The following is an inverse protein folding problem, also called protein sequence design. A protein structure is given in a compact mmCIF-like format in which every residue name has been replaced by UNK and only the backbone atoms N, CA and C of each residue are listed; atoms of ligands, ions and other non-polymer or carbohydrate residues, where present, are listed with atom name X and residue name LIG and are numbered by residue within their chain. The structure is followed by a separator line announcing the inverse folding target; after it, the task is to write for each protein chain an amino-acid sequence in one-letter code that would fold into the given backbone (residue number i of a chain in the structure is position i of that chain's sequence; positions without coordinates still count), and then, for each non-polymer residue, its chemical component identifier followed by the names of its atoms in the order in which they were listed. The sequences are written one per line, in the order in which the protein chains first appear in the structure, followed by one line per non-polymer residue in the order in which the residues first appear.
data_IF_318608894830
#
_entry.id   IF_318608894830
#
_cell.length_a   1.000
_cell.length_b   1.000
_cell.length_c   1.000
_cell.angle_alpha   90.00
_cell.angle_beta   90.00
_cell.angle_gamma   90.00
#
_symmetry.space_group_name_H-M   'P 1'
#
loop_
_entity.id
_entity.type
_entity.pdbx_description
1 polymer ?
#
# COMPACT_ATOMS: atom_id res chain seq x y z
N UNK A 1 71.83 -3.68 -32.71
CA UNK A 1 72.89 -4.13 -32.07
C UNK A 1 71.81 -3.90 -30.22
N UNK A 2 71.48 -4.96 -29.49
CA UNK A 2 71.07 -5.29 -28.28
C UNK A 2 69.64 -4.73 -27.67
N UNK A 3 68.70 -5.20 -27.81
CA UNK A 3 67.51 -5.69 -27.40
C UNK A 3 67.80 -6.21 -26.09
N UNK A 4 67.29 -5.93 -25.07
CA UNK A 4 66.82 -6.78 -23.26
C UNK A 4 65.19 -6.59 -23.72
N UNK A 5 64.82 -7.82 -23.41
CA UNK A 5 63.81 -8.35 -22.84
C UNK A 5 63.81 -8.57 -21.28
N UNK A 6 62.72 -8.08 -20.45
CA UNK A 6 62.11 -8.24 -19.15
C UNK A 6 61.32 -8.94 -19.26
N UNK A 7 61.41 -10.64 -19.36
CA UNK A 7 60.43 -11.49 -18.90
C UNK A 7 59.67 -10.95 -17.53
N UNK A 8 58.83 -10.76 -17.05
CA UNK A 8 57.68 -11.17 -15.85
C UNK A 8 56.64 -12.59 -16.05
N UNK A 9 57.13 -13.03 -15.45
CA UNK A 9 56.64 -14.58 -15.11
C UNK A 9 55.30 -14.15 -14.19
N UNK A 10 54.33 -14.71 -14.79
CA UNK A 10 53.01 -14.80 -14.05
C UNK A 10 52.86 -16.52 -13.19
N UNK A 11 53.18 -16.23 -12.03
CA UNK A 11 52.79 -16.90 -11.13
C UNK A 11 51.33 -17.34 -10.79
N UNK A 12 50.73 -18.09 -11.51
CA UNK A 12 49.15 -18.65 -10.70
C UNK A 12 49.23 -19.23 -9.58
N UNK A 13 49.09 -18.40 -8.24
CA UNK A 13 48.89 -19.10 -7.14
C UNK A 13 47.20 -19.28 -6.82
N UNK A 14 47.12 -20.68 -6.80
CA UNK A 14 45.81 -21.21 -6.84
C UNK A 14 45.58 -21.30 -5.44
N UNK A 15 44.17 -20.30 -4.83
CA UNK A 15 43.98 -20.25 -3.24
C UNK A 15 42.73 -21.07 -3.46
N UNK A 16 42.55 -22.65 -3.03
CA UNK A 16 41.84 -23.44 -2.71
C UNK A 16 42.04 -23.33 -1.37
N UNK A 17 40.73 -22.69 -0.78
CA UNK A 17 40.57 -22.62 0.71
C UNK A 17 38.90 -23.80 0.77
N UNK A 18 39.69 -24.66 1.43
CA UNK A 18 38.57 -25.69 1.70
C UNK A 18 37.80 -25.43 2.89
N UNK A 19 36.59 -24.94 2.53
CA UNK A 19 35.39 -24.90 3.68
C UNK A 19 34.85 -25.95 3.89
N UNK A 20 35.03 -26.25 5.11
CA UNK A 20 34.83 -27.82 6.12
C UNK A 20 33.33 -27.48 6.00
N UNK A 21 32.15 -28.56 5.81
CA UNK A 21 30.81 -28.37 5.73
C UNK A 21 30.59 -28.40 7.25
N UNK A 22 29.18 -27.53 7.52
CA UNK A 22 28.60 -27.93 9.25
C UNK A 22 28.45 -28.86 9.84
N UNK A 23 28.42 -29.25 11.00
CA UNK A 23 27.87 -30.16 11.72
C UNK A 23 26.32 -30.27 11.81
N UNK A 24 26.01 -31.34 11.43
CA UNK A 24 24.30 -31.49 11.76
C UNK A 24 23.95 -31.02 13.10
N UNK A 25 22.79 -30.95 12.92
CA UNK A 25 21.56 -30.83 14.17
C UNK A 25 21.67 -31.65 15.11
N UNK A 26 21.33 -31.47 16.49
CA UNK A 26 21.51 -32.24 17.65
C UNK A 26 20.05 -33.28 17.18
N UNK A 27 19.70 -34.12 17.48
CA UNK A 27 18.14 -34.93 17.49
C UNK A 27 17.46 -34.34 18.42
N UNK A 28 15.72 -34.27 18.15
CA UNK A 28 15.15 -33.98 19.14
C UNK A 28 14.43 -35.00 20.16
N UNK A 29 14.28 -34.41 21.22
CA UNK A 29 14.32 -35.41 22.54
C UNK A 29 13.18 -36.19 22.20
N UNK A 30 13.15 -37.00 22.72
CA UNK A 30 12.88 -38.89 22.92
C UNK A 30 11.35 -38.35 24.17
N UNK A 31 10.19 -38.35 23.93
CA UNK A 31 9.23 -38.27 25.10
C UNK A 31 8.99 -39.77 24.83
N UNK A 32 9.20 -40.52 25.92
CA UNK A 32 8.31 -41.42 26.53
C UNK A 32 7.66 -41.31 26.71
N UNK A 33 6.21 -42.26 26.26
CA UNK A 33 5.26 -42.00 27.18
C UNK A 33 5.13 -42.84 28.45
N UNK A 34 5.33 -42.28 29.73
CA UNK A 34 4.56 -42.46 31.01
C UNK A 34 3.15 -42.38 30.97
N UNK A 35 2.74 -43.37 30.99
CA UNK A 35 1.89 -44.12 31.92
C UNK A 35 0.75 -43.21 32.64
N UNK A 36 -0.52 -42.35 31.83
CA UNK A 36 -1.77 -42.11 32.56
C UNK A 36 -2.75 -43.27 33.01
N UNK A 37 -2.60 -43.22 34.30
CA UNK A 37 -3.56 -44.11 34.93
C UNK A 37 -3.65 -43.32 36.09
N UNK A 38 -4.77 -43.35 36.71
CA UNK A 38 -5.69 -43.60 37.91
C UNK A 38 -5.90 -41.90 38.77
N UNK A 39 -7.16 -41.80 38.08
CA UNK A 39 -7.95 -41.35 39.10
C UNK A 39 -9.13 -40.38 38.84
N UNK A 40 -9.96 -41.67 38.47
CA UNK A 40 -11.48 -41.41 38.63
C UNK A 40 -11.82 -42.47 39.74
N UNK A 41 -12.69 -41.56 40.97
CA UNK A 41 -13.57 -41.69 42.24
C UNK A 41 -13.35 -40.79 42.87
N UNK A 42 -13.96 -39.95 43.08
CA UNK A 42 -14.96 -39.47 44.14
C UNK A 42 -15.69 -38.26 44.29
N UNK A 43 -16.73 -38.07 43.32
CA UNK A 43 -17.84 -37.26 43.58
C UNK A 43 -18.73 -38.23 44.86
N UNK A 44 -19.31 -37.76 45.50
CA UNK A 44 -20.14 -37.52 46.59
C UNK A 44 -20.11 -36.82 48.02
N UNK A 45 -20.72 -36.21 48.38
CA UNK A 45 -21.14 -35.66 49.72
C UNK A 45 -20.77 -33.72 49.83
N UNK A 46 -21.48 -32.75 49.29
CA UNK A 46 -21.97 -31.69 49.47
C UNK A 46 -21.96 -31.67 51.23
N UNK A 47 -21.78 -30.31 51.99
CA UNK A 47 -22.67 -28.90 51.70
C UNK A 47 -22.25 -27.70 51.17
N UNK A 48 -22.83 -26.79 50.73
CA UNK A 48 -22.88 -25.96 50.28
C UNK A 48 -22.78 -24.70 52.10
N UNK A 49 -21.89 -24.01 51.81
CA UNK A 49 -22.37 -22.64 52.34
C UNK A 49 -21.64 -21.66 51.60
N UNK A 50 -22.99 -20.73 51.27
CA UNK A 50 -23.25 -19.03 50.48
C UNK A 50 -22.27 -17.97 51.51
N UNK A 51 -21.59 -17.37 50.77
CA UNK A 51 -21.29 -16.21 51.09
C UNK A 51 -21.87 -14.77 49.99
N UNK A 52 -22.69 -13.57 50.64
CA UNK A 52 -23.34 -12.81 49.64
C UNK A 52 -22.37 -11.66 48.74
N UNK A 53 -22.86 -12.09 47.15
CA UNK A 53 -22.39 -10.42 46.01
C UNK A 53 -23.17 -9.67 46.91
N UNK A 54 -22.55 -8.73 46.93
CA UNK A 54 -23.00 -7.43 47.02
C UNK A 54 -23.39 -6.57 45.48
N UNK A 55 -24.73 -5.90 45.58
CA UNK A 55 -25.27 -5.53 44.04
C UNK A 55 -24.42 -4.31 43.59
N UNK A 56 -24.05 -4.43 42.38
CA UNK A 56 -23.90 -2.93 42.20
C UNK A 56 -25.11 -3.02 41.17
N UNK A 57 -25.54 -1.69 40.97
CA UNK A 57 -26.79 -1.35 40.26
C UNK A 57 -26.71 -0.84 38.80
N UNK A 58 -26.82 -1.95 37.87
CA UNK A 58 -26.66 -1.75 36.34
C UNK A 58 -28.15 -0.97 36.07
N UNK A 59 -27.54 0.09 35.15
CA UNK A 59 -28.21 1.59 34.53
C UNK A 59 -29.48 0.59 33.25
N UNK A 60 -29.99 0.23 33.49
CA UNK A 60 -31.12 -0.31 32.28
C UNK A 60 -30.31 0.30 30.79
N UNK A 61 -29.93 -0.01 29.96
CA UNK A 61 -29.74 0.40 28.70
C UNK A 61 -30.31 -1.10 28.18
N UNK A 62 -32.01 -0.95 27.55
CA UNK A 62 -32.70 -1.42 26.96
C UNK A 62 -32.36 -2.01 25.76
N UNK A 63 -32.06 -3.42 25.19
CA UNK A 63 -31.73 -3.16 24.19
C UNK A 63 -32.09 -3.02 23.06
N UNK A 64 -32.37 -2.14 22.30
CA UNK A 64 -32.83 -1.37 21.03
C UNK A 64 -33.20 -3.22 19.70
N UNK A 65 -34.46 -2.74 19.61
CA UNK A 65 -35.64 -4.28 18.67
C UNK A 65 -34.32 -3.94 17.30
N UNK A 66 -33.69 -5.12 17.41
CA UNK A 66 -33.46 -5.36 15.84
C UNK A 66 -34.55 -6.02 15.20
N UNK A 67 -35.23 -5.72 15.03
CA UNK A 67 -36.34 -6.10 14.14
C UNK A 67 -35.60 -6.49 12.84
N UNK A 68 -35.37 -8.18 12.24
CA UNK A 68 -34.98 -8.42 11.12
C UNK A 68 -35.96 -8.08 10.44
N UNK A 69 -35.22 -7.44 9.19
CA UNK A 69 -36.71 -7.47 7.93
C UNK A 69 -35.79 -8.46 6.87
N UNK A 70 -36.04 -9.48 6.85
CA UNK A 70 -35.65 -10.47 5.86
C UNK A 70 -35.92 -9.76 4.22
N UNK A 71 -36.97 -8.85 4.41
CA UNK A 71 -37.35 -8.66 3.37
C UNK A 71 -36.41 -7.58 2.28
N UNK A 72 -36.02 -6.66 3.47
CA UNK A 72 -34.81 -5.44 2.97
C UNK A 72 -33.40 -5.91 3.04
N UNK A 73 -32.77 -7.11 3.50
CA UNK A 73 -31.82 -7.47 3.55
C UNK A 73 -31.82 -8.70 1.81
N UNK A 74 -32.09 -8.90 1.92
CA UNK A 74 -32.78 -9.99 0.97
C UNK A 74 -32.96 -8.79 -0.74
N UNK A 75 -33.70 -7.68 -0.29
CA UNK A 75 -33.52 -6.46 -1.30
C UNK A 75 -31.87 -5.80 -1.42
N UNK A 76 -31.27 -5.59 -0.40
CA UNK A 76 -29.76 -5.14 -0.48
C UNK A 76 -29.07 -6.20 -1.09
N UNK A 77 -29.05 -7.10 -0.82
CA UNK A 77 -28.31 -8.47 -1.34
C UNK A 77 -28.32 -8.61 -3.10
N UNK A 78 -29.85 -8.15 -3.48
CA UNK A 78 -29.93 -8.39 -5.20
C UNK A 78 -29.28 -7.00 -5.94
N UNK A 79 -29.06 -6.00 -4.98
CA UNK A 79 -28.89 -4.80 -5.52
C UNK A 79 -27.39 -5.06 -5.54
N UNK A 80 -26.15 -5.47 -4.60
CA UNK A 80 -24.84 -5.74 -4.28
C UNK A 80 -24.32 -6.51 -5.38
N UNK A 81 -25.32 -7.79 -5.51
CA UNK A 81 -25.13 -9.09 -6.74
C UNK A 81 -25.10 -8.11 -8.37
N UNK A 82 -26.17 -7.46 -7.92
CA UNK A 82 -25.99 -6.29 -9.79
C UNK A 82 -25.20 -5.56 -10.16
N UNK A 83 -24.48 -4.84 -8.99
CA UNK A 83 -23.56 -3.89 -8.83
C UNK A 83 -21.81 -5.07 -9.11
N UNK A 84 -22.24 -6.60 -8.42
CA UNK A 84 -20.57 -7.13 -8.88
C UNK A 84 -20.72 -7.17 -10.06
N UNK A 85 -21.89 -7.57 -10.89
CA UNK A 85 -21.81 -8.24 -12.12
C UNK A 85 -21.58 -6.86 -12.74
N UNK A 86 -22.05 -5.52 -13.20
CA UNK A 86 -21.48 -4.62 -13.57
C UNK A 86 -19.96 -4.28 -12.91
N UNK A 87 -19.58 -4.56 -12.10
CA UNK A 87 -18.34 -3.96 -11.96
C UNK A 87 -16.88 -5.10 -11.68
N UNK A 88 -17.63 -6.34 -12.08
CA UNK A 88 -16.37 -7.56 -12.18
C UNK A 88 -16.22 -7.84 -13.45
N UNK A 89 -15.53 -7.38 -14.71
CA UNK A 89 -15.17 -7.65 -16.21
C UNK A 89 -15.03 -9.20 -15.90
N UNK A 90 -15.59 -9.69 -16.77
CA UNK A 90 -15.44 -11.30 -17.39
C UNK A 90 -13.49 -11.94 -17.59
N UNK A 91 -13.49 -12.83 -16.80
CA UNK A 91 -11.81 -12.51 -16.67
C UNK A 91 -11.90 -14.38 -17.83
N UNK A 92 -10.51 -14.22 -18.43
CA UNK A 92 -10.10 -15.40 -19.26
C UNK A 92 -9.64 -16.12 -18.34
N UNK A 93 -8.96 -16.03 -17.35
CA UNK A 93 -8.31 -17.05 -16.44
C UNK A 93 -8.83 -16.30 -14.92
N UNK A 94 -8.58 -17.19 -13.58
CA UNK A 94 -8.48 -16.56 -12.23
C UNK A 94 -7.27 -17.33 -11.82
N UNK A 95 -6.97 -16.89 -10.77
CA UNK A 95 -5.80 -17.34 -10.19
C UNK A 95 -6.52 -17.03 -8.37
N UNK A 96 -6.42 -17.91 -7.63
CA UNK A 96 -6.41 -17.88 -6.68
C UNK A 96 -5.18 -17.65 -6.05
N UNK A 97 -4.62 -16.85 -5.19
CA UNK A 97 -3.83 -16.22 -4.62
C UNK A 97 -3.51 -17.17 -3.13
N UNK A 98 -2.30 -17.28 -2.47
CA UNK A 98 -2.03 -17.89 -1.18
C UNK A 98 -3.31 -17.17 0.20
N UNK A 99 -3.37 -15.98 -0.09
CA UNK A 99 -4.01 -14.90 1.13
C UNK A 99 -5.84 -15.13 0.43
N UNK A 100 -6.15 -15.77 -0.33
CA UNK A 100 -7.23 -15.91 -0.24
C UNK A 100 -8.18 -15.44 -1.53
N UNK A 101 -6.75 -14.29 -2.12
CA UNK A 101 -7.65 -13.55 -3.25
C UNK A 101 -7.78 -14.11 -4.53
N UNK A 102 -8.69 -13.46 -5.36
CA UNK A 102 -9.31 -14.13 -6.62
C UNK A 102 -8.19 -13.13 -7.55
N UNK A 103 -7.67 -13.18 -8.69
CA UNK A 103 -6.70 -12.72 -9.54
C UNK A 103 -7.62 -12.77 -10.83
N UNK A 104 -8.20 -11.45 -11.18
CA UNK A 104 -8.93 -12.16 -12.51
C UNK A 104 -8.12 -11.73 -13.47
N UNK A 105 -7.81 -11.86 -14.55
CA UNK A 105 -6.64 -11.87 -15.96
C UNK A 105 -7.82 -11.39 -17.02
N UNK A 106 -8.21 -9.92 -17.13
CA UNK A 106 -9.37 -9.80 -17.75
C UNK A 106 -9.06 -8.87 -19.05
N UNK A 107 -9.39 -9.05 -20.87
CA UNK A 107 -8.91 -9.03 -22.03
C UNK A 107 -8.29 -7.01 -21.58
N UNK A 108 -7.14 -6.51 -21.89
CA UNK A 108 -6.82 -5.04 -21.92
C UNK A 108 -8.06 -4.57 -22.39
N UNK A 109 -8.62 -4.45 -23.42
CA UNK A 109 -9.86 -3.61 -23.96
C UNK A 109 -10.70 -3.78 -23.11
N UNK A 110 -11.23 -4.64 -22.26
CA UNK A 110 -12.69 -4.88 -21.37
C UNK A 110 -12.64 -4.39 -20.03
N UNK A 111 -11.09 -3.59 -19.52
CA UNK A 111 -10.94 -3.57 -18.31
C UNK A 111 -12.07 -2.32 -17.86
N UNK A 112 -11.69 -2.05 -16.67
CA UNK A 112 -12.82 -0.84 -16.06
C UNK A 112 -12.72 0.52 -16.81
N UNK A 113 -11.33 1.37 -17.25
CA UNK A 113 -10.79 1.93 -17.42
C UNK A 113 -12.15 3.21 -19.02
N UNK A 114 -12.45 1.56 -19.89
CA UNK A 114 -13.12 1.59 -21.00
C UNK A 114 -14.49 2.12 -21.16
N UNK A 115 -15.11 1.41 -19.47
CA UNK A 115 -16.15 2.21 -19.17
C UNK A 115 -16.67 3.68 -19.53
N UNK A 116 -15.85 4.37 -18.88
CA UNK A 116 -15.53 5.49 -18.98
C UNK A 116 -15.72 6.16 -20.48
N UNK A 117 -16.65 7.46 -20.49
CA UNK A 117 -17.36 7.51 -21.82
C UNK A 117 -16.19 7.70 -22.87
N UNK A 118 -15.52 8.91 -22.58
CA UNK A 118 -14.08 9.55 -22.76
C UNK A 118 -13.03 8.20 -23.41
N UNK A 119 -12.94 7.48 -23.01
CA UNK A 119 -12.20 6.58 -23.32
C UNK A 119 -12.59 4.92 -24.06
N UNK A 120 -13.97 4.80 -24.10
CA UNK A 120 -14.51 3.80 -24.59
C UNK A 120 -13.82 3.80 -26.22
N UNK A 121 -13.99 2.85 -26.44
CA UNK A 121 -13.18 2.26 -28.02
C UNK A 121 -11.89 2.65 -28.48
N UNK A 122 -11.66 3.38 -27.31
CA UNK A 122 -9.82 3.73 -27.24
C UNK A 122 -9.11 2.47 -26.99
N UNK A 123 -7.57 2.48 -27.65
CA UNK A 123 -6.54 1.63 -27.25
C UNK A 123 -6.12 1.93 -25.86
N UNK A 124 -5.20 0.91 -25.50
CA UNK A 124 -4.20 1.64 -24.61
C UNK A 124 -3.12 2.03 -25.57
N UNK A 125 -1.83 3.05 -24.88
CA UNK A 125 -1.16 3.54 -25.65
C UNK A 125 0.27 2.99 -25.45
N UNK A 126 0.93 3.30 -26.55
CA UNK A 126 2.50 2.40 -26.48
C UNK A 126 3.28 3.23 -25.05
N UNK A 127 3.83 2.41 -24.67
CA UNK A 127 5.13 3.28 -23.78
C UNK A 127 5.04 4.79 -23.95
N UNK A 128 5.77 5.37 -22.56
CA UNK A 128 5.60 6.63 -22.89
C UNK A 128 7.25 6.80 -22.54
N UNK A 129 7.98 8.33 -23.34
CA UNK A 129 9.30 8.44 -22.54
C UNK A 129 9.54 8.29 -21.56
N UNK A 130 10.47 8.02 -20.64
CA UNK A 130 10.87 8.19 -19.39
C UNK A 130 11.08 8.94 -19.10
N UNK A 131 11.39 9.74 -18.00
CA UNK A 131 12.26 11.15 -17.14
C UNK A 131 14.14 10.62 -17.38
N UNK A 132 14.95 11.72 -17.82
CA UNK A 132 16.28 11.92 -17.52
C UNK A 132 16.65 11.21 -16.51
N UNK A 133 17.53 10.20 -16.30
CA UNK A 133 18.31 9.90 -14.86
C UNK A 133 17.25 8.75 -14.60
N UNK A 134 16.57 8.03 -15.18
CA UNK A 134 15.76 6.90 -14.88
C UNK A 134 16.36 5.98 -15.14
N UNK A 135 17.36 5.00 -14.62
CA UNK A 135 18.36 3.95 -14.96
C UNK A 135 17.72 2.58 -15.28
N UNK A 136 16.23 2.91 -15.08
CA UNK A 136 15.25 1.55 -15.10
C UNK A 136 16.60 0.67 -16.43
N UNK A 137 16.28 -0.42 -16.06
CA UNK A 137 17.10 -1.88 -16.93
C UNK A 137 15.99 -1.73 -18.23
N UNK A 138 16.48 -2.00 -19.20
CA UNK A 138 15.59 -1.94 -20.61
C UNK A 138 14.98 -2.88 -20.27
N UNK A 139 13.61 -3.05 -21.12
CA UNK A 139 12.44 -3.86 -20.91
C UNK A 139 12.84 -5.43 -21.16
N UNK A 140 14.06 -5.72 -22.12
CA UNK A 140 14.80 -7.55 -21.62
C UNK A 140 15.34 -7.76 -20.96
N UNK A 141 16.06 -6.57 -19.85
CA UNK A 141 16.60 -7.36 -18.47
C UNK A 141 15.84 -6.90 -17.46
N UNK A 142 15.18 -6.55 -17.68
CA UNK A 142 13.32 -6.12 -16.61
C UNK A 142 12.87 -8.04 -16.95
N UNK A 143 12.67 -8.30 -17.79
CA UNK A 143 12.05 -9.76 -17.98
C UNK A 143 13.05 -10.93 -16.88
N UNK A 144 14.59 -10.50 -16.66
CA UNK A 144 15.39 -12.00 -15.88
C UNK A 144 14.99 -11.57 -13.94
N UNK A 145 14.60 -10.08 -13.42
CA UNK A 145 14.80 -9.66 -12.36
C UNK A 145 13.44 -9.49 -11.89
N UNK A 146 12.44 -10.20 -12.23
CA UNK A 146 10.98 -10.48 -11.59
C UNK A 146 10.87 -10.77 -10.26
N UNK A 147 11.59 -9.34 -9.50
CA UNK A 147 11.01 -9.53 -7.84
C UNK A 147 9.35 -9.59 -8.00
N UNK A 148 9.16 -10.69 -7.64
CA UNK A 148 7.88 -10.87 -7.55
C UNK A 148 7.41 -10.02 -6.10
N UNK A 149 6.84 -8.55 -6.05
CA UNK A 149 6.65 -7.91 -5.29
C UNK A 149 5.19 -8.22 -5.02
N UNK A 150 4.25 -9.63 -5.54
CA UNK A 150 2.99 -9.24 -4.86
C UNK A 150 2.92 -10.93 -4.83
N UNK A 151 2.11 -11.51 -3.71
CA UNK A 151 1.57 -12.79 -2.84
C UNK A 151 1.28 -13.74 -4.40
N UNK A 152 0.23 -13.32 -4.74
CA UNK A 152 -0.24 -14.32 -6.41
C UNK A 152 0.66 -14.71 -7.58
N UNK A 153 1.72 -13.52 -7.60
CA UNK A 153 3.19 -13.71 -8.53
C UNK A 153 4.19 -14.97 -8.24
N UNK A 154 4.38 -14.88 -6.41
CA UNK A 154 5.47 -15.50 -6.11
C UNK A 154 4.53 -16.82 -5.47
N UNK A 155 3.48 -17.06 -5.72
CA UNK A 155 2.83 -18.42 -6.10
C UNK A 155 2.86 -19.11 -7.50
N UNK A 156 3.40 -18.54 -8.44
CA UNK A 156 3.68 -18.65 -9.99
C UNK A 156 2.60 -18.50 -10.68
N UNK A 157 1.49 -17.35 -9.88
CA UNK A 157 0.48 -16.96 -10.75
C UNK A 157 1.00 -15.71 -11.79
N UNK A 158 0.87 -16.21 -12.79
CA UNK A 158 0.42 -15.47 -14.04
C UNK A 158 -0.65 -14.98 -15.03
N UNK A 159 -0.85 -13.42 -15.58
CA UNK A 159 -1.97 -13.41 -16.45
C UNK A 159 -1.37 -13.27 -18.06
N UNK A 160 -2.50 -14.08 -18.70
CA UNK A 160 -1.87 -14.27 -20.19
C UNK A 160 -1.62 -12.66 -21.08
N UNK A 161 -0.93 -13.11 -21.84
CA UNK A 161 -0.58 -11.95 -22.90
C UNK A 161 -1.81 -11.07 -23.00
N UNK A 162 -2.04 -9.85 -23.54
CA UNK A 162 -3.28 -8.97 -23.76
C UNK A 162 -4.37 -9.25 -22.46
N UNK A 163 -3.77 -9.69 -21.74
CA UNK A 163 -4.67 -9.14 -20.34
C UNK A 163 -4.13 -8.13 -19.69
N UNK A 164 -4.72 -8.40 -18.12
CA UNK A 164 -4.36 -7.54 -17.34
C UNK A 164 -4.99 -7.89 -15.96
N UNK A 165 -4.49 -7.99 -14.83
CA UNK A 165 -4.71 -8.73 -13.94
C UNK A 165 -5.54 -8.11 -12.53
N UNK A 166 -6.94 -7.99 -12.04
CA UNK A 166 -7.78 -7.47 -11.11
C UNK A 166 -8.26 -8.40 -10.34
N UNK A 167 -7.56 -7.63 -8.97
CA UNK A 167 -8.36 -8.34 -7.75
C UNK A 167 -10.29 -8.07 -7.92
N UNK A 168 -10.38 -9.61 -7.68
CA UNK A 168 -12.02 -9.44 -7.74
C UNK A 168 -12.65 -9.30 -7.23
N UNK A 169 -13.64 -8.23 -7.19
CA UNK A 169 -14.67 -7.48 -6.16
C UNK A 169 -15.65 -7.98 -5.20
N UNK A 170 -15.60 -8.56 -4.33
CA UNK A 170 -16.68 -9.61 -3.77
C UNK A 170 -17.95 -9.17 -2.81
N UNK A 171 -18.78 -9.80 -2.06
CA UNK A 171 -19.99 -9.39 -2.03
C UNK A 171 -19.65 -9.21 -0.38
N UNK A 172 -18.67 -9.46 0.33
CA UNK A 172 -18.37 -8.63 2.24
C UNK A 172 -17.65 -7.99 1.59
N UNK A 173 -16.65 -7.39 0.11
CA UNK A 173 -16.33 -6.04 0.07
C UNK A 173 -17.03 -5.08 -0.04
N UNK A 174 -18.08 -5.00 -0.72
CA UNK A 174 -19.18 -3.54 -0.69
C UNK A 174 -20.31 -3.50 0.07
N UNK A 175 -20.05 -4.77 1.11
CA UNK A 175 -20.75 -4.85 2.42
C UNK A 175 -20.38 -4.36 3.47
N UNK A 176 -18.58 -4.12 3.32
CA UNK A 176 -17.84 -2.91 4.40
C UNK A 176 -18.23 -1.96 4.18
N UNK A 177 -18.28 -1.56 3.10
CA UNK A 177 -18.65 0.05 2.71
C UNK A 177 -19.79 0.34 3.12
N UNK A 178 -20.04 1.94 3.67
CA UNK A 178 -21.82 2.41 4.23
C UNK A 178 -22.78 2.61 3.24
N UNK A 179 -22.56 2.22 2.18
CA UNK A 179 -23.03 1.66 0.91
C UNK A 179 -22.44 1.89 -0.56
N UNK A 180 -23.13 1.17 -1.40
CA UNK A 180 -22.45 0.55 -2.64
C UNK A 180 -22.45 2.22 -3.34
N UNK A 181 -22.68 3.05 -3.48
CA UNK A 181 -22.38 4.12 -3.83
C UNK A 181 -21.22 4.58 -3.22
N UNK A 182 -21.27 4.53 -2.52
CA UNK A 182 -19.27 4.82 -1.81
C UNK A 182 -18.48 3.71 -1.87
N UNK A 183 -18.74 2.38 -2.28
CA UNK A 183 -17.56 1.81 -2.20
C UNK A 183 -16.46 2.12 -3.23
N UNK A 184 -15.27 2.26 -3.05
CA UNK A 184 -14.02 2.71 -3.69
C UNK A 184 -14.00 4.01 -3.31
N UNK A 185 -14.56 4.69 -2.50
CA UNK A 185 -14.40 6.31 -2.42
C UNK A 185 -14.08 6.59 -0.92
N UNK A 186 -13.23 7.77 -0.82
CA UNK A 186 -13.09 8.10 0.10
C UNK A 186 -13.86 8.78 1.09
N UNK A 187 -14.28 8.80 2.59
CA UNK A 187 -15.41 9.18 3.06
C UNK A 187 -15.50 11.29 2.77
N UNK A 188 -16.03 11.19 2.73
CA UNK A 188 -16.46 12.68 2.64
C UNK A 188 -15.88 13.32 4.18
N UNK A 189 -14.81 13.83 4.20
CA UNK A 189 -14.21 14.20 5.51
C UNK A 189 -13.49 15.78 5.10
N UNK A 190 -13.75 17.08 5.78
CA UNK A 190 -13.20 18.27 5.40
C UNK A 190 -11.43 18.25 5.11
N UNK A 191 -10.86 18.16 3.69
CA UNK A 191 -9.92 17.63 3.48
C UNK A 191 -8.86 18.88 3.72
N UNK A 192 -8.83 19.54 5.40
CA UNK A 192 -7.18 20.47 5.30
C UNK A 192 -6.22 20.33 5.70
N UNK A 193 -5.40 21.42 5.01
CA UNK A 193 -3.79 21.19 4.86
C UNK A 193 -3.25 21.15 6.12
N UNK A 194 -3.83 21.38 7.10
CA UNK A 194 -4.02 20.57 8.81
C UNK A 194 -4.55 20.25 9.28
N UNK A 195 -4.56 18.91 9.85
CA UNK A 195 -5.27 17.79 10.47
C UNK A 195 -5.98 18.00 11.68
N UNK A 196 -6.67 19.27 11.60
CA UNK A 196 -7.66 20.03 13.00
C UNK A 196 -8.65 19.50 12.64
N UNK A 197 -8.97 18.58 12.68
CA UNK A 197 -10.57 18.09 12.53
C UNK A 197 -11.03 17.19 11.76
N UNK A 198 -10.15 16.08 11.36
CA UNK A 198 -10.29 15.61 10.15
C UNK A 198 -10.02 14.50 10.61
N UNK A 199 -9.70 13.74 11.66
CA UNK A 199 -9.09 12.43 12.01
C UNK A 199 -8.20 11.79 11.14
N UNK A 200 -7.43 12.53 10.25
CA UNK A 200 -6.37 12.04 9.42
C UNK A 200 -5.06 12.79 10.06
N UNK A 201 -4.06 11.62 10.37
CA UNK A 201 -3.06 12.10 10.71
C UNK A 201 -1.46 11.97 10.42
N UNK A 202 -1.14 12.77 9.81
CA UNK A 202 0.05 12.39 8.73
C UNK A 202 1.43 12.92 9.61
N UNK A 203 2.71 12.06 9.11
CA UNK A 203 4.00 12.21 9.47
C UNK A 203 4.78 11.71 7.53
N UNK A 204 5.15 13.41 7.21
CA UNK A 204 5.24 13.38 6.02
C UNK A 204 6.32 14.57 5.75
N UNK A 205 6.95 14.36 4.29
CA UNK A 205 7.79 15.46 3.54
C UNK A 205 7.41 16.07 2.73
N UNK A 206 7.12 17.25 2.27
CA UNK A 206 6.85 17.89 0.76
C UNK A 206 7.72 19.35 0.30
N UNK A 207 7.62 18.88 -0.81
CA UNK A 207 8.24 20.31 -1.33
C UNK A 207 6.68 20.84 -2.24
N UNK A 208 6.94 22.13 -2.34
CA UNK A 208 5.72 22.98 -2.62
C UNK A 208 6.23 24.50 -3.53
N UNK A 209 5.74 25.14 -4.13
CA UNK A 209 5.50 26.37 -4.81
C UNK A 209 6.96 26.38 -6.10
N UNK A 210 6.60 25.14 -6.37
CA UNK A 210 7.76 24.58 -7.99
C UNK A 210 6.45 24.19 -9.10
N UNK A 211 7.07 24.32 -9.93
CA UNK A 211 5.93 23.33 -10.98
C UNK A 211 6.35 21.73 -11.39
N UNK A 212 5.76 20.91 -10.87
CA UNK A 212 6.36 19.21 -10.96
C UNK A 212 5.79 18.56 -12.07
N UNK A 213 6.49 17.68 -12.53
CA UNK A 213 5.51 16.77 -13.20
C UNK A 213 5.96 15.43 -13.06
N UNK A 214 6.21 15.21 -11.89
CA UNK A 214 6.11 13.69 -10.94
C UNK A 214 7.08 13.91 -9.80
N UNK A 215 7.11 12.47 -9.40
CA UNK A 215 7.40 12.52 -7.79
C UNK A 215 8.03 10.92 -8.35
N UNK A 216 9.16 10.47 -7.24
CA UNK A 216 9.51 9.23 -7.36
C UNK A 216 10.53 9.32 -6.06
N UNK A 217 10.30 8.07 -5.60
CA UNK A 217 11.07 7.25 -4.40
C UNK A 217 11.26 5.57 -4.08
N UNK A 218 11.38 5.02 -3.45
CA UNK A 218 11.41 3.87 -2.64
C UNK A 218 10.73 3.62 -1.61
N UNK A 219 9.87 3.18 -1.24
CA UNK A 219 8.83 3.24 -0.21
C UNK A 219 9.32 2.03 0.63
N UNK A 220 9.74 1.82 1.72
CA UNK A 220 9.77 0.62 2.64
C UNK A 220 8.52 0.10 2.84
N UNK A 221 8.43 -1.56 3.18
CA UNK A 221 7.09 -1.48 3.02
C UNK A 221 6.76 -2.78 4.54
N UNK A 222 6.17 -2.49 5.58
CA UNK A 222 5.73 -2.93 6.73
C UNK A 222 4.42 -3.43 6.76
N UNK A 223 3.98 -4.37 7.66
CA UNK A 223 2.49 -5.03 8.33
C UNK A 223 2.19 -3.86 9.82
N UNK A 224 1.85 -2.84 9.34
CA UNK A 224 1.54 -1.69 10.80
C UNK A 224 -0.13 -2.49 11.15
N UNK A 225 0.14 -2.82 12.29
CA UNK A 225 -1.12 -2.63 13.12
C UNK A 225 -2.67 -1.75 13.34
N UNK A 226 -3.22 -1.94 12.33
CA UNK A 226 -4.47 -1.36 12.05
C UNK A 226 -5.89 -1.25 13.82
N UNK A 227 -6.09 -0.28 14.50
CA UNK A 227 -6.62 -1.04 15.46
C UNK A 227 -8.22 -1.48 15.20
N UNK A 228 -8.65 -0.32 14.56
CA UNK A 228 -10.06 -0.65 14.02
C UNK A 228 -10.73 -0.76 12.54
N UNK A 229 -11.60 -1.52 12.43
CA UNK A 229 -11.93 -1.65 11.33
C UNK A 229 -12.34 -0.80 10.13
N UNK A 230 -12.41 0.61 10.50
CA UNK A 230 -12.62 1.76 10.03
C UNK A 230 -11.37 2.84 9.89
N UNK A 231 -10.16 2.19 10.67
CA UNK A 231 -9.05 2.84 9.99
C UNK A 231 -8.12 2.30 9.15
N UNK A 232 -6.86 2.96 8.73
CA UNK A 232 -6.07 2.68 7.98
C UNK A 232 -4.88 3.17 8.23
N UNK A 233 -4.01 2.88 7.73
CA UNK A 233 -2.34 3.22 7.68
C UNK A 233 -1.61 3.10 6.33
N UNK A 234 -1.41 4.01 5.98
CA UNK A 234 -0.58 3.81 4.41
C UNK A 234 0.67 4.77 4.52
N UNK A 235 1.52 4.41 3.06
CA UNK A 235 2.88 4.96 2.92
C UNK A 235 2.38 5.26 1.46
N UNK A 236 2.51 6.74 1.17
CA UNK A 236 2.21 7.03 -0.49
C UNK A 236 3.28 8.09 -0.74
N UNK A 237 3.51 8.18 -2.09
CA UNK A 237 3.38 9.55 -2.43
C UNK A 237 2.27 9.77 -3.00
N UNK A 238 2.12 11.38 -3.04
CA UNK A 238 1.03 12.79 -3.55
C UNK A 238 1.77 13.43 -4.54
N UNK A 239 0.71 13.43 -5.54
CA UNK A 239 1.22 14.26 -6.64
C UNK A 239 0.09 15.20 -6.58
N UNK A 240 0.03 16.76 -6.85
CA UNK A 240 -0.83 17.50 -6.17
C UNK A 240 -1.21 18.84 -6.78
N UNK A 241 -2.29 19.27 -6.99
CA UNK A 241 -2.29 20.63 -7.81
C UNK A 241 -3.80 21.17 -7.60
N UNK A 242 -4.15 22.27 -7.23
CA UNK A 242 -5.26 23.03 -7.01
C UNK A 242 -5.19 23.26 -5.33
N UNK A 243 -6.29 23.94 -5.00
CA UNK A 243 -6.81 23.81 -3.54
C UNK A 243 -7.25 22.71 -2.25
N UNK A 244 -6.59 23.30 -1.54
CA UNK A 244 -7.39 22.27 -0.18
C UNK A 244 -8.57 22.61 0.01
N UNK A 245 -9.71 21.53 -0.41
CA UNK A 245 -10.88 22.10 0.16
C UNK A 245 -11.88 22.55 -0.38
N UNK A 246 -11.22 22.51 -2.30
CA UNK A 246 -12.60 23.30 -2.95
C UNK A 246 -12.02 22.38 -4.44
N UNK A 247 -10.77 22.37 -5.05
CA UNK A 247 -10.87 21.82 -6.22
C UNK A 247 -9.56 21.23 -6.23
N UNK A 248 -8.95 20.74 -5.60
CA UNK A 248 -8.28 20.02 -5.28
C UNK A 248 -7.83 18.57 -6.29
N UNK A 249 -6.85 18.32 -6.84
CA UNK A 249 -6.41 17.20 -7.81
C UNK A 249 -5.44 16.62 -7.15
N UNK A 250 -5.71 15.30 -6.76
CA UNK A 250 -4.47 14.07 -6.44
C UNK A 250 -3.91 12.90 -7.28
N UNK A 251 -3.15 12.42 -7.26
CA UNK A 251 -2.80 11.01 -7.54
C UNK A 251 -1.92 10.73 -6.41
N UNK A 252 -2.36 9.71 -6.10
CA UNK A 252 -1.95 9.01 -4.98
C UNK A 252 -1.22 7.58 -5.05
N UNK A 253 -0.10 6.83 -4.87
CA UNK A 253 0.27 5.87 -4.80
C UNK A 253 1.17 5.48 -3.78
N UNK A 254 1.44 4.02 -3.52
CA UNK A 254 1.99 3.45 -2.42
C UNK A 254 1.66 2.63 -1.95
N UNK A 255 1.21 1.50 -0.68
CA UNK A 255 0.92 0.75 0.01
C UNK A 255 -0.10 1.12 1.07
N UNK A 256 -0.59 0.78 1.36
CA UNK A 256 -1.81 0.56 2.55
C UNK A 256 -2.06 -0.77 3.34
N UNK A 257 -2.81 -0.60 4.51
CA UNK A 257 -3.33 -1.73 5.55
C UNK A 257 -4.83 -0.83 5.25
N UNK A 258 -5.61 -1.66 4.65
CA UNK A 258 -7.03 -0.73 4.92
C UNK A 258 -8.30 -1.85 5.07
N UNK A 259 -8.70 -2.21 6.45
CA UNK A 259 -9.41 -3.15 6.63
C UNK A 259 -11.15 -2.78 6.16
N UNK A 260 -11.19 -2.02 6.31
CA UNK A 260 -12.54 -1.45 5.43
C UNK A 260 -12.20 -2.16 3.87
N UNK A 261 -11.61 -1.55 3.71
CA UNK A 261 -11.53 -1.90 2.11
C UNK A 261 -10.94 -3.21 1.52
N UNK A 262 -10.10 -4.02 2.37
CA UNK A 262 -9.84 -5.31 2.04
C UNK A 262 -10.24 -6.50 2.71
N UNK A 263 -10.31 -6.26 4.04
CA UNK A 263 -10.99 -7.00 4.91
C UNK A 263 -10.39 -7.87 5.74
N UNK A 264 -8.56 -7.24 5.57
CA UNK A 264 -7.81 -8.02 5.99
C UNK A 264 -6.42 -6.34 6.61
N UNK A 265 -5.83 -7.32 6.98
CA UNK A 265 -4.36 -6.73 7.65
C UNK A 265 -2.90 -7.19 6.52
N UNK A 266 -3.17 -7.15 5.25
CA UNK A 266 -2.41 -7.41 4.44
C UNK A 266 -1.39 -5.83 4.06
N UNK A 267 -0.67 -5.68 3.86
CA UNK A 267 -0.08 -4.16 2.92
C UNK A 267 -0.36 -4.51 1.66
N UNK A 268 -1.25 -3.36 1.26
CA UNK A 268 -1.64 -3.75 -0.41
C UNK A 268 -1.11 -2.95 -1.27
N UNK A 269 -0.75 -2.56 -2.26
CA UNK A 269 -0.20 -1.98 -3.40
C UNK A 269 -1.68 -1.17 -3.63
N UNK A 270 -1.64 -0.14 -4.09
CA UNK A 270 -2.61 0.76 -3.76
C UNK A 270 -2.32 1.99 -4.63
N UNK A 271 -3.73 2.70 -5.48
CA UNK A 271 -3.83 3.79 -6.08
C UNK A 271 -4.72 4.45 -5.49
N UNK A 272 -4.98 6.22 -5.91
CA UNK A 272 -5.74 6.70 -6.07
C UNK A 272 -6.13 7.99 -6.81
N UNK A 273 -6.85 8.58 -7.31
CA UNK A 273 -7.13 9.45 -7.35
C UNK A 273 -8.46 10.51 -7.64
N UNK A 274 -8.21 12.03 -7.47
CA UNK A 274 -9.38 12.58 -7.48
C UNK A 274 -9.58 13.99 -8.25
N UNK A 275 -10.35 14.90 -8.44
CA UNK A 275 -10.12 15.93 -9.28
C UNK A 275 -11.43 17.15 -8.47
N UNK A 276 -12.46 16.96 -7.32
CA UNK A 276 -12.37 17.57 -6.75
C UNK A 276 -12.38 17.66 -5.50
N UNK A 277 -11.19 17.66 -4.61
CA UNK A 277 -10.87 17.54 -3.02
C UNK A 277 -11.63 15.99 -2.67
N UNK A 278 -12.06 15.25 -2.98
CA UNK A 278 -12.43 13.73 -2.44
C UNK A 278 -13.80 14.09 -2.74
N UNK A 279 -14.75 15.10 -2.98
CA UNK A 279 -15.93 15.13 -2.84
C UNK A 279 -17.08 13.92 -3.47
N UNK A 280 -16.80 14.13 -4.86
CA UNK A 280 -17.35 13.11 -5.54
C UNK A 280 -16.73 12.61 -6.63
N UNK A 281 -15.71 12.63 -7.10
CA UNK A 281 -14.49 12.54 -8.31
C UNK A 281 -13.83 11.21 -7.92
N UNK A 282 -13.03 10.77 -8.28
CA UNK A 282 -11.98 9.78 -8.18
C UNK A 282 -12.44 8.34 -6.66
N UNK A 283 -11.38 7.57 -6.99
CA UNK A 283 -11.42 6.38 -6.35
C UNK A 283 -10.65 5.50 -6.05
N UNK A 284 -10.57 4.56 -5.33
CA UNK A 284 -9.15 3.30 -5.02
C UNK A 284 -9.21 2.62 -6.76
N UNK A 285 -7.73 2.59 -7.04
CA UNK A 285 -7.72 1.27 -7.74
C UNK A 285 -8.03 1.35 -8.71
N UNK A 286 -9.17 0.21 -9.48
CA UNK A 286 -9.83 -0.10 -10.35
C UNK A 286 -11.67 -0.46 -10.09
N UNK A 287 -11.77 0.27 -8.73
CA UNK A 287 -12.82 -0.03 -8.67
C UNK A 287 -13.84 1.57 -9.45
N UNK A 288 -13.45 1.90 -10.14
CA UNK A 288 -13.88 3.11 -11.01
C UNK A 288 -13.19 3.43 -11.87
N UNK A 289 -13.78 3.97 -13.17
CA UNK A 289 -12.97 4.01 -14.59
C UNK A 289 -12.18 5.35 -14.43
N UNK A 290 -11.09 5.68 -14.92
CA UNK A 290 -9.77 6.45 -14.75
C UNK A 290 -8.72 6.06 -15.29
N UNK A 291 -8.23 4.87 -14.55
CA UNK A 291 -6.79 4.49 -14.82
C UNK A 291 -6.97 3.25 -15.58
N UNK A 292 -6.23 3.06 -16.89
CA UNK A 292 -5.59 2.95 -18.11
C UNK A 292 -4.62 1.85 -17.43
N UNK A 293 -4.79 0.32 -17.00
CA UNK A 293 -4.04 -0.28 -16.60
C UNK A 293 -3.25 -0.83 -17.98
N UNK A 294 -2.06 -1.00 -18.31
CA UNK A 294 -1.56 -1.76 -19.23
C UNK A 294 -0.45 -3.38 -19.28
N UNK A 295 -0.63 -3.55 -17.96
CA UNK A 295 0.45 -4.67 -17.71
C UNK A 295 -0.07 -5.59 -17.40
N UNK A 296 0.66 -7.05 -17.67
CA UNK A 296 -0.26 -7.79 -17.08
C UNK A 296 0.37 -8.82 -15.54
N UNK A 297 1.69 -7.80 -14.72
CA UNK A 297 2.23 -8.28 -13.69
C UNK A 297 2.26 -7.94 -12.75
N UNK A 298 1.01 -6.64 -12.65
CA UNK A 298 0.55 -5.87 -11.29
C UNK A 298 -0.71 -5.96 -11.52
N UNK A 299 -1.16 -6.60 -10.19
CA UNK A 299 -2.80 -6.57 -9.86
C UNK A 299 -2.61 -5.18 -8.94
N UNK A 300 -3.28 -4.31 -9.01
CA UNK A 300 -3.50 -2.84 -8.24
C UNK A 300 -4.59 -3.69 -7.02
N UNK A 301 -3.96 -3.42 -6.19
CA UNK A 301 -5.09 -3.59 -4.76
C UNK A 301 -4.31 -5.41 -4.04
N UNK A 302 -3.79 -5.87 -5.07
CA UNK A 302 -3.00 -6.84 -4.54
C UNK A 302 -2.39 -6.72 -3.39
N UNK A 303 -2.43 -8.14 -2.37
CA UNK A 303 -1.19 -7.95 -1.52
C UNK A 303 0.28 -8.21 -1.57
N UNK A 304 1.27 -7.01 -0.57
CA UNK A 304 2.79 -6.79 -1.08
C UNK A 304 3.60 -8.56 -0.48
N UNK A 305 4.08 -8.75 -1.15
CA UNK A 305 5.40 -9.79 -0.23
C UNK A 305 6.62 -9.60 -1.35
N UNK A 306 7.59 -9.71 -0.65
CA UNK A 306 8.18 -9.79 0.81
C UNK A 306 7.95 -8.51 1.62
N UNK A 307 7.59 -8.65 3.08
CA UNK A 307 6.99 -7.49 4.05
C UNK A 307 8.43 -7.21 5.41
N UNK A 308 8.97 -6.10 5.74
CA UNK A 308 9.81 -5.68 6.25
C UNK A 308 9.60 -6.16 7.88
N UNK A 309 10.85 -6.60 8.41
CA UNK A 309 10.61 -6.59 9.87
C UNK A 309 11.78 -6.55 11.03
N UNK A 310 11.10 -6.11 12.06
CA UNK A 310 12.16 -5.37 12.83
C UNK A 310 13.31 -6.04 13.39
N UNK A 311 14.26 -4.93 13.70
CA UNK A 311 16.18 -6.02 13.45
C UNK A 311 16.08 -6.53 11.99
N UNK A 312 15.34 -6.71 11.63
CA UNK A 312 15.41 -8.17 10.10
C UNK A 312 15.34 -7.06 8.65
N UNK A 313 15.46 -8.69 7.59
CA UNK A 313 15.28 -7.92 6.32
C UNK A 313 14.37 -6.82 6.25
N UNK A 314 14.64 -5.67 5.12
CA UNK A 314 14.02 -4.52 5.21
C UNK A 314 13.27 -4.75 3.36
N UNK A 315 12.43 -4.31 2.57
CA UNK A 315 12.54 -4.59 1.68
C UNK A 315 11.42 -3.37 1.13
N UNK A 316 11.38 -2.69 0.21
CA UNK A 316 11.00 -1.76 -0.42
C UNK A 316 10.64 -1.59 -1.71
N UNK A 317 9.53 -0.80 -2.38
CA UNK A 317 9.04 -0.84 -3.44
C UNK A 317 9.24 0.40 -4.27
N UNK A 318 9.60 0.20 -5.25
CA UNK A 318 10.10 1.75 -6.18
C UNK A 318 8.68 2.22 -6.66
N UNK A 319 8.34 3.52 -6.73
CA UNK A 319 7.12 4.08 -7.14
C UNK A 319 7.45 4.98 -7.72
N UNK A 320 6.99 5.44 -9.08
CA UNK A 320 6.96 7.15 -9.84
C UNK A 320 5.70 6.91 -10.41
N UNK A 321 5.20 8.04 -10.53
CA UNK A 321 4.01 8.98 -11.00
C UNK A 321 5.34 9.98 -12.08
N UNK A 322 4.70 10.33 -13.10
CA UNK A 322 5.07 11.57 -13.93
C UNK A 322 4.45 11.71 -15.11
N UNK A 323 4.39 12.62 -15.63
CA UNK A 323 3.87 13.14 -16.62
C UNK A 323 4.45 13.04 -17.78
N UNK A 324 3.42 12.02 -19.13
CA UNK A 324 4.60 12.03 -20.08
C UNK A 324 4.82 13.54 -20.85
N UNK A 325 5.77 13.76 -21.54
CA UNK A 325 5.57 14.97 -22.19
C UNK A 325 4.93 15.26 -23.42
N UNK A 326 4.38 13.65 -24.38
CA UNK A 326 4.33 13.57 -25.64
C UNK A 326 2.89 13.88 -25.70
N UNK A 327 2.06 12.74 -24.94
CA UNK A 327 0.70 13.11 -24.91
C UNK A 327 0.24 13.51 -23.25
N UNK A 328 0.64 14.55 -22.63
CA UNK A 328 0.45 14.75 -21.11
C UNK A 328 -0.70 13.56 -20.03
N UNK A 329 0.04 12.56 -20.27
CA UNK A 329 -0.86 11.59 -19.01
C UNK A 329 0.02 11.42 -17.87
N UNK A 330 -0.50 11.15 -16.78
CA UNK A 330 0.30 10.88 -15.83
C UNK A 330 0.56 9.10 -16.00
N UNK A 331 1.71 8.53 -15.95
CA UNK A 331 2.16 7.51 -16.24
C UNK A 331 2.57 7.20 -14.02
N UNK A 332 2.24 5.65 -14.37
CA UNK A 332 2.62 4.97 -13.05
C UNK A 332 3.66 3.61 -13.32
N UNK A 333 4.82 3.50 -12.56
CA UNK A 333 6.11 2.99 -12.66
C UNK A 333 5.84 2.40 -11.38
N UNK A 334 6.21 0.75 -10.99
CA UNK A 334 6.50 0.05 -9.83
C UNK A 334 7.42 -0.50 -9.96
N UNK A 335 8.60 -1.05 -8.71
CA UNK A 335 9.52 -1.52 -8.83
C UNK A 335 10.29 -1.17 -9.92
N UNK A 336 11.46 -1.70 -10.61
CA UNK A 336 12.62 -1.47 -10.85
C UNK A 336 12.50 -1.07 -12.99
N UNK A 337 11.25 -0.63 -12.93
CA UNK A 337 10.37 -0.26 -14.31
C UNK A 337 9.46 -0.78 -15.07
N UNK A 338 8.65 -1.23 -14.33
CA UNK A 338 7.43 -1.96 -14.41
C UNK A 338 6.36 -0.78 -14.94
N UNK A 339 6.08 -0.38 -16.03
CA UNK A 339 4.65 0.47 -16.41
C UNK A 339 4.05 -0.12 -15.42
N UNK A 340 2.77 0.46 -14.95
CA UNK A 340 1.60 -0.19 -14.58
C UNK A 340 0.57 0.15 -15.58
N UNK A 341 0.00 1.59 -15.64
CA UNK A 341 -0.91 2.20 -16.61
C UNK A 341 -0.55 3.55 -16.23
N UNK A 342 -1.51 3.77 -16.67
CA UNK A 342 -1.95 5.91 -16.72
C UNK A 342 -3.25 6.64 -16.19
N UNK A 343 -2.83 7.60 -16.50
CA UNK A 343 -4.17 8.51 -15.98
C UNK A 343 -4.62 9.36 -17.21
N UNK A 344 -5.11 9.90 -18.05
CA UNK A 344 -5.55 10.42 -19.11
C UNK A 344 -5.81 11.81 -18.61
N UNK A 345 -4.70 12.62 -18.98
CA UNK A 345 -4.79 13.99 -18.72
C UNK A 345 -6.46 14.58 -18.98
N UNK A 346 -7.07 14.43 -19.36
CA UNK A 346 -8.60 15.32 -19.04
C UNK A 346 -9.16 14.87 -18.33
N UNK A 347 -8.94 13.84 -17.32
CA UNK A 347 -9.49 13.36 -16.13
C UNK A 347 -9.11 14.84 -15.52
N UNK A 348 -8.52 15.61 -15.26
CA UNK A 348 -7.99 16.15 -14.35
C UNK A 348 -8.11 18.01 -15.12
N UNK A 349 -8.43 18.87 -13.82
CA UNK A 349 -8.60 20.37 -14.00
C UNK A 349 -6.85 20.54 -13.93
N UNK A 350 -6.90 20.72 -12.95
CA UNK A 350 -5.27 21.34 -12.14
C UNK A 350 -4.01 20.48 -12.75
N UNK A 351 -3.74 18.92 -12.58
CA UNK A 351 -3.06 18.48 -12.65
C UNK A 351 -2.77 18.17 -14.49
N UNK A 352 -3.69 18.45 -15.23
CA UNK A 352 -3.59 18.49 -16.52
C UNK A 352 -2.47 19.47 -17.12
N UNK A 353 -2.34 20.48 -16.25
CA UNK A 353 -0.74 20.92 -16.66
C UNK A 353 0.47 20.15 -15.69
N UNK A 354 0.39 20.65 -14.27
CA UNK A 354 1.91 20.02 -13.49
C UNK A 354 1.37 20.22 -12.09
N UNK A 355 1.55 19.59 -11.55
CA UNK A 355 1.30 19.60 -9.64
C UNK A 355 2.39 21.05 -9.55
N UNK A 356 1.71 21.39 -8.21
CA UNK A 356 1.95 22.58 -7.39
C UNK A 356 3.15 22.35 -6.26
N UNK A 357 2.84 20.66 -6.09
CA UNK A 357 2.97 20.13 -4.50
C UNK A 357 3.14 18.67 -4.76
N UNK A 358 4.36 18.12 -3.99
CA UNK A 358 4.11 16.86 -4.44
C UNK A 358 4.75 16.41 -3.23
N UNK A 359 4.42 15.40 -2.24
CA UNK A 359 4.60 14.73 -0.66
C UNK A 359 4.61 13.46 -0.75
N UNK A 360 5.17 13.06 0.32
CA UNK A 360 5.89 11.76 1.01
C UNK A 360 5.66 11.28 2.20
N UNK A 361 5.34 9.98 2.25
CA UNK A 361 4.84 9.75 3.92
C UNK A 361 3.99 8.79 4.21
N UNK A 362 3.47 8.94 5.90
CA UNK A 362 2.66 8.18 6.28
C UNK A 362 1.33 9.29 6.27
N UNK A 363 -0.13 8.29 6.51
CA UNK A 363 -1.24 9.04 6.98
C UNK A 363 -1.96 7.67 7.72
N UNK A 364 -2.46 7.78 8.72
CA UNK A 364 -3.63 6.92 9.83
C UNK A 364 -4.54 7.78 9.92
N UNK A 365 -5.55 7.22 10.20
CA UNK A 365 -7.30 7.95 10.30
C UNK A 365 -6.93 7.41 12.06
N UNK A 366 -7.32 8.34 12.84
CA UNK A 366 -7.59 8.16 14.43
C UNK A 366 -9.07 8.10 14.56
N UNK A 367 -9.71 7.43 14.64
CA UNK A 367 -11.23 7.40 14.96
C UNK A 367 -11.57 8.24 16.15
N UNK A 368 -10.47 7.37 17.52
CA UNK A 368 -11.12 7.70 18.52
C UNK A 368 -12.19 7.28 19.21
N UNK A 369 -12.53 5.88 18.88
CA UNK A 369 -13.78 4.90 18.67
C UNK A 369 -13.74 4.44 20.52
N UNK A 370 -12.99 4.66 20.98
CA UNK A 370 -13.00 4.49 22.68
C UNK A 370 -12.88 5.62 23.27
N UNK A 371 -13.04 6.56 23.11
CA UNK A 371 -12.47 8.02 23.33
C UNK A 371 -10.99 8.27 23.60
N UNK A 372 -10.18 7.63 23.77
CA UNK A 372 -8.51 8.42 23.08
C UNK A 372 -8.07 8.14 22.23
N UNK A 373 -6.84 8.29 21.88
CA UNK A 373 -5.72 8.17 20.95
C UNK A 373 -5.77 7.21 20.28
N UNK A 374 -6.06 6.67 18.82
CA UNK A 374 -5.88 5.27 18.14
C UNK A 374 -4.67 4.38 18.80
N UNK A 375 -4.62 3.62 18.93
CA UNK A 375 -3.49 2.54 18.91
C UNK A 375 -2.94 2.41 17.47
N UNK A 376 -3.52 2.66 16.29
CA UNK A 376 -3.35 2.66 14.58
C UNK A 376 -2.18 2.79 14.78
N UNK A 377 -0.81 1.55 14.02
CA UNK A 377 0.61 2.13 13.49
C UNK A 377 0.72 2.96 12.22
N UNK A 378 1.67 4.10 12.34
CA UNK A 378 2.12 4.36 11.18
C UNK A 378 3.58 3.74 10.89
N UNK A 379 3.50 3.09 9.61
CA UNK A 379 4.46 2.43 9.19
C UNK A 379 5.04 1.58 9.73
N UNK A 380 6.08 1.21 10.56
CA UNK A 380 6.63 0.49 11.06
C UNK A 380 6.26 0.46 12.69
N UNK A 381 5.29 0.93 13.24
CA UNK A 381 4.53 1.55 14.59
C UNK A 381 5.75 1.55 15.17
N UNK A 382 7.13 2.32 14.46
CA UNK A 382 8.31 2.99 15.60
C UNK A 382 8.42 4.73 15.28
N UNK A 383 8.93 5.02 16.30
CA UNK A 383 9.14 6.36 15.62
C UNK A 383 10.84 6.59 14.91
N UNK A 384 10.72 7.68 14.04
CA UNK A 384 11.84 8.22 13.23
C UNK A 384 12.96 7.91 13.51
N UNK A 385 13.35 8.07 14.91
CA UNK A 385 14.67 8.24 15.89
C UNK A 385 14.74 6.61 15.80
N UNK A 386 14.16 5.58 15.34
CA UNK A 386 15.27 4.38 15.93
C UNK A 386 15.82 3.94 14.68
N UNK A 387 15.70 4.53 13.07
CA UNK A 387 16.88 4.52 12.39
C UNK A 387 16.34 3.09 11.63
N UNK A 388 16.83 3.03 10.76
CA UNK A 388 17.32 1.57 9.64
C UNK A 388 17.16 0.39 10.63
N UNK A 389 16.38 -0.35 9.75
CA UNK A 389 15.56 -1.79 10.65
C UNK A 389 14.68 -1.82 11.36
N UNK A 390 14.28 -0.53 11.95
CA UNK A 390 13.42 -0.28 13.13
C UNK A 390 12.20 0.88 12.86
N UNK A 391 12.92 2.00 12.04
CA UNK A 391 11.49 3.00 11.75
C UNK A 391 11.54 2.75 10.20
N UNK A 392 10.22 2.82 9.47
CA UNK A 392 10.36 3.46 8.03
C UNK A 392 10.52 3.83 7.58
N UNK A 393 10.58 3.85 6.12
CA UNK A 393 11.56 4.98 5.15
C UNK A 393 11.06 5.13 3.88
N UNK A 394 11.30 6.75 3.57
CA UNK A 394 11.69 6.50 1.97
C UNK A 394 13.01 6.78 1.84
N UNK A 395 13.46 6.37 0.68
CA UNK A 395 14.71 6.75 0.21
C UNK A 395 14.79 7.20 -1.37
N UNK A 396 15.52 7.70 -1.65
CA UNK A 396 15.69 8.25 -3.34
C UNK A 396 14.93 9.40 -4.03
N UNK A 397 14.25 9.98 -2.78
CA UNK A 397 13.53 11.50 -3.02
C UNK A 397 13.89 11.63 -4.54
N UNK A 398 12.87 12.02 -5.29
CA UNK A 398 13.13 12.76 -6.19
C UNK A 398 11.69 13.09 -6.93
N UNK A 399 11.73 13.95 -7.87
CA UNK A 399 11.01 14.63 -8.29
C UNK A 399 11.04 15.11 -10.03
N UNK A 400 10.25 15.31 -10.89
CA UNK A 400 10.40 15.08 -12.45
C UNK A 400 10.20 16.60 -12.72
N UNK A 401 11.24 17.23 -13.43
CA UNK A 401 11.17 18.95 -13.65
C UNK A 401 10.63 19.08 -15.25
N UNK A 402 10.58 20.54 -15.64
CA UNK A 402 10.20 20.66 -16.74
C UNK A 402 10.55 20.56 -17.93
N UNK A 403 11.90 19.68 -18.13
CA UNK A 403 12.98 18.86 -19.11
C UNK A 403 12.51 17.76 -18.89
N UNK A 404 11.72 16.81 -18.30
CA UNK A 404 12.02 15.70 -18.29
C UNK A 404 12.73 15.35 -17.52
N UNK A 405 13.49 15.86 -16.67
CA UNK A 405 14.34 14.92 -15.92
C UNK A 405 13.93 14.51 -14.67
N UNK A 406 14.78 13.43 -13.65
CA UNK A 406 14.66 12.98 -12.70
C UNK A 406 15.73 14.10 -12.00
N UNK A 407 15.57 15.12 -10.90
CA UNK A 407 16.54 15.53 -10.04
C UNK A 407 15.67 15.50 -8.16
N UNK A 408 17.05 15.50 -7.41
CA UNK A 408 16.74 15.72 -6.17
C UNK A 408 15.72 16.50 -5.73
N UNK A 409 14.73 16.80 -4.74
CA UNK A 409 13.71 17.66 -4.65
C UNK A 409 14.39 19.02 -3.63
N UNK A 410 14.33 20.21 -3.83
CA UNK A 410 15.10 20.89 -3.47
C UNK A 410 14.22 21.45 -2.26
N UNK A 411 14.63 22.45 -1.10
CA UNK A 411 13.58 23.40 -0.03
C UNK A 411 12.76 22.12 0.60
N UNK A 412 13.01 20.83 0.94
CA UNK A 412 12.33 19.94 1.58
C UNK A 412 11.26 20.38 3.15
N UNK A 413 10.07 20.48 3.23
CA UNK A 413 9.34 20.85 4.53
C UNK A 413 9.09 19.61 5.27
N UNK A 414 9.57 19.38 6.57
CA UNK A 414 8.64 18.30 7.09
C UNK A 414 7.52 19.02 8.15
N UNK A 415 6.31 18.12 8.07
CA UNK A 415 5.08 18.05 8.71
C UNK A 415 4.93 17.05 9.43
N UNK A 416 4.98 16.61 10.88
CA UNK A 416 4.29 15.50 11.96
C UNK A 416 2.88 16.48 12.61
N UNK A 417 1.52 16.08 12.03
CA UNK A 417 0.76 16.83 12.66
C UNK A 417 0.57 16.27 14.14
N UNK A 418 0.45 15.26 14.94
CA UNK A 418 1.20 14.87 16.53
C UNK A 418 2.50 14.20 16.23
N UNK A 419 3.40 14.99 16.62
CA UNK A 419 4.90 14.55 16.70
C UNK A 419 4.92 13.49 17.64
N UNK A 420 4.51 13.32 18.95
CA UNK A 420 4.76 12.46 19.91
C UNK A 420 3.55 11.11 19.90
N UNK A 421 3.00 11.33 18.60
CA UNK A 421 2.15 9.43 18.55
C UNK A 421 2.49 9.26 16.88
N UNK A 422 3.42 9.76 16.11
CA UNK A 422 3.94 9.64 14.83
C UNK A 422 4.93 10.53 14.74
N UNK A 423 6.31 10.28 14.55
CA UNK A 423 7.18 11.63 13.70
C UNK A 423 8.12 11.31 12.53
N UNK A 424 8.60 12.28 12.21
CA UNK A 424 9.34 11.94 11.04
C UNK A 424 11.35 12.88 11.06
N UNK A 425 11.83 12.58 10.42
CA UNK A 425 13.31 12.56 10.57
C UNK A 425 14.06 12.63 9.20
N UNK A 426 14.25 13.93 8.57
CA UNK A 426 15.16 13.92 7.17
C UNK A 426 16.97 13.53 7.75
N UNK A 427 17.74 13.10 6.41
CA UNK A 427 18.44 12.86 6.24
C UNK A 427 19.10 12.81 4.66
N UNK A 428 20.60 12.75 4.50
CA UNK A 428 20.69 12.52 3.43
C UNK A 428 22.04 11.66 3.52
N UNK A 429 22.25 10.71 2.55
CA UNK A 429 23.67 10.02 2.31
C UNK A 429 24.04 9.59 0.89
N UNK A 430 25.17 9.54 0.19
CA UNK A 430 25.43 8.74 -1.32
C UNK A 430 24.74 7.95 -1.41
N UNK A 431 24.22 7.24 -0.73
CA UNK A 431 23.45 5.54 -1.28
C UNK A 431 22.11 5.70 -1.32
N UNK A 432 21.75 6.43 -0.36
CA UNK A 432 20.38 6.76 -0.15
C UNK A 432 19.40 8.18 -0.97
N UNK A 433 20.32 9.14 -1.12
CA UNK A 433 20.01 9.99 -1.39
C UNK A 433 19.31 11.12 -0.70
N UNK A 434 18.58 11.47 -0.97
CA UNK A 434 17.55 12.24 0.14
C UNK A 434 16.57 11.29 0.57
N UNK A 435 16.60 10.85 2.13
CA UNK A 435 15.72 10.33 2.77
C UNK A 435 14.91 10.39 3.85
N UNK A 436 14.00 9.98 4.13
CA UNK A 436 13.40 10.28 5.74
C UNK A 436 13.32 8.74 6.11
N UNK A 437 12.88 9.15 7.80
CA UNK A 437 12.32 7.66 8.62
C UNK A 437 11.16 8.64 9.13
N UNK A 438 10.39 7.82 9.32
CA UNK A 438 9.20 8.07 9.85
C UNK A 438 8.06 7.04 10.72
N UNK A 439 7.11 7.14 11.67
CA UNK A 439 6.60 6.23 11.89
C UNK A 439 6.00 6.24 13.27
N UNK A 440 5.47 5.84 13.97
CA UNK A 440 5.03 5.99 15.52
C UNK A 440 3.98 4.52 15.89
N UNK A 441 3.80 4.55 16.98
CA UNK A 441 2.80 3.80 17.57
C UNK A 441 1.34 4.07 17.57
N UNK A 442 1.15 5.27 17.43
CA UNK A 442 -0.13 5.48 17.76
C UNK A 442 -0.07 6.13 19.56
N UNK A 443 -1.15 5.67 20.53
CA UNK A 443 -1.24 5.81 21.62
C UNK A 443 0.11 5.49 22.14
N UNK A 444 0.14 6.32 23.09
CA UNK A 444 1.50 6.08 24.00
C UNK A 444 1.43 6.84 24.94
N UNK A 445 2.45 6.98 26.10
CA UNK A 445 2.56 7.79 27.09
C UNK A 445 2.64 9.39 27.01
N UNK A 446 3.37 10.09 25.76
CA UNK A 446 3.52 11.32 25.33
C UNK A 446 1.80 11.37 24.62
N UNK A 447 1.31 10.90 23.87
CA UNK A 447 0.22 10.21 23.15
C UNK A 447 -1.00 9.63 23.83
N UNK A 448 -1.74 10.50 25.00
CA UNK A 448 -2.30 9.22 25.27
C UNK A 448 -4.07 8.82 25.05
#
# INVERSE_FOLDING_TARGET
MRTQQHSFSQSKHSSKLALSPPPPPPPPPRIMPMLVSSLFALCLLSPVLSLPATAAESINKLPVNQTFHPYNELHKLKKVQAYLKKINKPAVKTIQSPDGDLIDCVLTHLQPAFDHPQLKGQKALDPPERPKGNDSTTDEAADEVTDAFQLWAEAGGSCPEGTIPIRRTTERDVLRASSIGRFGRKLRRHVRRDSTGSGHEHAVVYVNGDQFYGAKANINVWTPRVTDEYEFSLSQIWVISGSFGNDLNTIEAGWQVSPELYGDNYPRFFTYWTTDAYQATGCYNLLCSGFVQTNRRIAIGAAISPRSSYNGRQFDIGVMVWKDPKHGHWWLQFGSGLLVGYWPAYLFSHLRSHANMVQFGGEVVNTRSRGYHTSTQMGSGHFAGEGFTRSSYFRNLQVVDWDNSLIPPSNLRILADHPNCYDVRQGWNRVWGIYFYFGGPGRNVRCP
#
